data_IF_044060025895
#
_entry.id   IF_044060025895
#
_cell.length_a   1.000
_cell.length_b   1.000
_cell.length_c   1.000
_cell.angle_alpha   90.00
_cell.angle_beta   90.00
_cell.angle_gamma   90.00
#
_symmetry.space_group_name_H-M   'P 1'
#
loop_
_entity.id
_entity.type
_entity.pdbx_description
1 polymer ?
#
# COMPACT_ATOMS: atom_id res chain seq x y z
N UNK A 1 48.57 5.00 30.36
CA UNK A 1 48.55 5.48 29.45
C UNK A 1 47.36 5.14 28.20
N UNK A 2 46.72 3.70 28.12
CA UNK A 2 46.05 3.29 27.19
C UNK A 2 44.19 3.90 27.60
N UNK A 3 44.30 4.01 28.99
CA UNK A 3 42.68 4.10 29.35
C UNK A 3 42.93 5.77 29.45
N UNK A 4 43.87 6.83 29.31
CA UNK A 4 43.66 8.34 28.77
C UNK A 4 43.18 8.59 27.46
N UNK A 5 43.53 7.94 26.45
CA UNK A 5 43.07 7.74 25.66
C UNK A 5 42.19 7.37 24.91
N UNK A 6 41.96 6.59 25.69
CA UNK A 6 39.95 5.72 25.26
C UNK A 6 39.46 6.89 26.07
N UNK A 7 39.57 7.86 27.27
CA UNK A 7 38.80 8.58 27.81
C UNK A 7 38.32 9.70 26.71
N UNK A 8 39.14 10.44 26.43
CA UNK A 8 39.28 11.62 25.48
C UNK A 8 38.37 11.13 24.37
N UNK A 9 38.79 9.84 23.53
CA UNK A 9 38.02 9.17 22.55
C UNK A 9 36.57 9.04 23.00
N UNK A 10 36.12 8.66 23.91
CA UNK A 10 34.71 8.68 24.47
C UNK A 10 34.25 10.30 24.54
N UNK A 11 34.86 11.20 25.26
CA UNK A 11 34.28 12.46 25.15
C UNK A 11 34.48 13.07 24.31
N UNK A 12 35.39 13.01 22.89
CA UNK A 12 34.83 13.30 22.07
C UNK A 12 33.41 13.26 21.30
N UNK A 13 33.48 11.57 20.95
CA UNK A 13 32.22 10.94 20.24
C UNK A 13 31.30 11.48 21.12
N UNK A 14 30.92 11.45 22.46
CA UNK A 14 29.98 12.49 23.41
C UNK A 14 29.45 13.88 23.02
N UNK A 15 30.65 14.53 22.57
CA UNK A 15 30.61 15.66 22.25
C UNK A 15 29.75 15.85 20.62
N UNK A 16 30.71 15.41 20.16
CA UNK A 16 29.90 15.39 18.49
C UNK A 16 28.72 14.93 18.73
N UNK A 17 28.45 13.88 19.29
CA UNK A 17 26.72 13.34 19.34
C UNK A 17 26.18 14.49 20.00
N UNK A 18 26.32 15.07 21.07
CA UNK A 18 25.38 16.38 21.33
C UNK A 18 25.28 17.38 20.62
N UNK A 19 26.44 17.42 20.18
CA UNK A 19 26.17 18.59 19.00
C UNK A 19 25.98 18.46 17.55
N UNK A 20 25.66 17.35 17.19
CA UNK A 20 25.02 16.76 15.96
C UNK A 20 23.35 16.51 16.73
N UNK A 21 23.27 16.09 17.62
CA UNK A 21 22.00 16.11 18.46
C UNK A 21 21.08 17.58 18.92
N UNK A 22 21.99 18.38 18.84
CA UNK A 22 21.68 19.73 19.51
C UNK A 22 21.62 20.85 18.41
N UNK A 23 22.22 20.74 16.84
CA UNK A 23 22.26 20.96 15.78
C UNK A 23 21.26 20.60 14.63
N UNK A 24 20.63 19.24 14.79
CA UNK A 24 19.47 18.45 14.07
C UNK A 24 17.99 19.13 14.53
N UNK A 25 17.61 19.12 15.71
CA UNK A 25 16.31 19.85 16.34
C UNK A 25 15.62 21.05 15.76
N UNK A 26 17.05 21.57 15.56
CA UNK A 26 16.59 23.55 15.37
C UNK A 26 16.33 23.45 13.76
N UNK A 27 16.95 22.75 12.95
CA UNK A 27 16.58 22.44 11.25
C UNK A 27 15.55 21.45 10.99
N UNK A 28 15.41 20.13 11.79
CA UNK A 28 14.64 19.72 11.34
C UNK A 28 12.92 19.59 11.86
N UNK A 29 13.05 20.02 12.90
CA UNK A 29 12.12 20.92 13.73
C UNK A 29 11.06 21.64 12.84
N UNK A 30 12.22 23.06 12.45
CA UNK A 30 11.87 23.92 11.87
C UNK A 30 11.14 23.21 9.85
N UNK A 31 11.62 22.83 9.23
CA UNK A 31 11.43 22.30 8.08
C UNK A 31 9.98 21.36 8.18
N UNK A 32 9.71 20.36 9.24
CA UNK A 32 8.59 19.84 9.56
C UNK A 32 7.29 20.76 9.57
N UNK A 33 7.79 21.63 10.55
CA UNK A 33 6.61 22.85 11.09
C UNK A 33 6.26 23.72 10.19
N UNK A 34 7.05 23.64 9.19
CA UNK A 34 7.19 24.53 7.79
C UNK A 34 6.37 23.68 6.77
N UNK A 35 6.70 22.12 6.98
CA UNK A 35 5.67 21.84 5.43
C UNK A 35 4.04 21.33 6.28
N UNK A 36 4.33 21.40 7.22
CA UNK A 36 2.76 20.58 8.00
C UNK A 36 2.00 22.21 7.67
N UNK A 37 2.69 23.41 7.87
CA UNK A 37 2.26 24.35 7.83
C UNK A 37 1.56 24.92 6.66
N UNK A 38 2.90 24.82 5.31
CA UNK A 38 2.08 24.62 4.10
C UNK A 38 0.75 23.25 3.51
N UNK A 39 0.99 22.54 3.56
CA UNK A 39 0.22 21.55 3.21
C UNK A 39 -1.48 21.95 4.42
N UNK A 40 -1.43 22.20 5.51
CA UNK A 40 -2.87 22.97 6.38
C UNK A 40 -3.35 23.86 5.50
N UNK A 41 -2.42 25.32 5.30
CA UNK A 41 -2.66 26.06 4.34
C UNK A 41 -3.32 25.62 2.87
N UNK A 42 -2.56 24.38 2.25
CA UNK A 42 -3.32 24.23 0.90
C UNK A 42 -4.62 23.46 1.72
N UNK A 43 -4.81 22.99 2.48
CA UNK A 43 -6.09 22.24 2.79
C UNK A 43 -7.08 23.22 2.77
N UNK A 44 -6.47 24.26 3.25
CA UNK A 44 -7.80 25.45 4.05
C UNK A 44 -8.05 26.38 2.87
N UNK A 45 -6.59 26.86 2.06
CA UNK A 45 -7.35 28.03 0.98
C UNK A 45 -7.22 27.12 -0.49
N UNK A 46 -7.16 25.43 -0.27
CA UNK A 46 -7.28 25.15 -1.67
C UNK A 46 -8.85 24.40 -2.04
N UNK A 47 -9.62 24.92 -1.42
CA UNK A 47 -11.26 24.67 -1.81
C UNK A 47 -11.62 24.83 -3.12
N UNK A 48 -10.98 24.24 -3.81
CA UNK A 48 -11.43 24.70 -5.73
C UNK A 48 -11.57 23.37 -5.91
N UNK A 49 -13.13 22.74 -5.67
CA UNK A 49 -14.00 22.18 -6.82
C UNK A 49 -13.43 21.16 -7.98
N UNK A 50 -12.98 19.91 -7.56
CA UNK A 50 -13.33 18.77 -8.12
C UNK A 50 -14.65 18.18 -7.88
N UNK A 51 -15.68 18.52 -8.18
CA UNK A 51 -15.81 17.22 -9.14
C UNK A 51 -16.39 15.95 -8.15
N UNK A 52 -17.37 15.81 -7.31
CA UNK A 52 -17.95 14.31 -7.11
C UNK A 52 -18.42 14.10 -8.57
N UNK A 53 -17.91 12.60 -8.77
CA UNK A 53 -18.83 11.61 -9.34
C UNK A 53 -19.88 11.32 -8.16
N UNK A 54 -21.10 12.00 -9.38
CA UNK A 54 -21.91 11.49 -8.62
C UNK A 54 -22.22 9.80 -8.67
N UNK A 55 -21.51 9.30 -7.27
CA UNK A 55 -22.20 8.24 -7.08
C UNK A 55 -23.96 8.24 -6.56
N UNK A 56 -24.78 8.44 -7.76
CA UNK A 56 -25.75 7.93 -7.26
C UNK A 56 -26.07 6.94 -6.32
N UNK A 57 -26.29 6.99 -4.80
CA UNK A 57 -26.93 6.52 -4.27
C UNK A 57 -28.26 6.46 -4.91
N UNK A 58 -28.44 5.23 -5.87
CA UNK A 58 -29.59 4.99 -6.22
C UNK A 58 -29.80 3.81 -4.80
N UNK A 59 -30.44 4.59 -4.45
CA UNK A 59 -31.55 3.85 -3.02
C UNK A 59 -32.11 2.92 -4.59
N UNK A 60 -32.03 1.67 -3.82
CA UNK A 60 -32.44 0.34 -4.42
C UNK A 60 -33.67 0.32 -3.82
N UNK A 61 -34.75 0.13 -4.23
CA UNK A 61 -36.41 -0.59 -3.51
C UNK A 61 -35.54 -1.60 -3.51
N UNK A 62 -36.16 -2.07 -2.16
CA UNK A 62 -36.30 -3.44 -2.13
C UNK A 62 -37.07 -4.34 -2.61
N UNK A 63 -36.90 -4.24 -3.79
CA UNK A 63 -37.30 -5.10 -4.65
C UNK A 63 -37.05 -6.36 -4.11
N UNK A 64 -38.42 -7.12 -4.24
CA UNK A 64 -38.47 -8.96 -3.82
C UNK A 64 -38.26 -9.59 -5.37
N UNK A 65 -36.58 -10.21 -5.45
CA UNK A 65 -36.10 -10.68 -6.27
C UNK A 65 -36.65 -12.24 -6.11
N UNK A 66 -37.89 -12.76 -6.35
CA UNK A 66 -37.65 -14.06 -6.68
C UNK A 66 -36.64 -15.08 -7.73
N UNK A 67 -36.03 -15.81 -7.70
CA UNK A 67 -35.22 -16.29 -8.15
C UNK A 67 -35.60 -17.15 -9.46
N UNK A 68 -35.97 -16.54 -10.46
CA UNK A 68 -36.13 -17.23 -11.96
C UNK A 68 -35.18 -18.52 -12.12
N UNK A 69 -36.04 -19.28 -12.05
CA UNK A 69 -34.91 -20.96 -12.54
C UNK A 69 -34.75 -20.43 -14.13
N UNK A 70 -33.02 -20.56 -14.27
CA UNK A 70 -32.95 -20.45 -15.49
C UNK A 70 -32.05 -21.80 -15.45
N UNK A 71 -31.90 -22.57 -16.45
CA UNK A 71 -31.36 -24.21 -16.96
C UNK A 71 -29.93 -24.41 -16.28
N UNK A 72 -29.24 -24.74 -15.58
CA UNK A 72 -27.81 -24.86 -14.81
C UNK A 72 -26.95 -25.38 -15.93
N UNK A 73 -26.44 -23.89 -16.75
CA UNK A 73 -25.32 -24.65 -17.41
C UNK A 73 -23.83 -23.64 -17.10
N UNK A 74 -23.55 -24.26 -15.78
CA UNK A 74 -22.23 -23.70 -14.98
C UNK A 74 -21.59 -23.94 -16.09
N UNK A 75 -21.13 -22.53 -16.65
CA UNK A 75 -19.68 -22.49 -17.38
C UNK A 75 -18.51 -22.83 -15.98
N UNK A 76 -17.92 -23.75 -16.40
CA UNK A 76 -17.29 -24.45 -15.03
C UNK A 76 -16.60 -23.30 -14.63
N UNK A 77 -15.89 -22.96 -13.06
CA UNK A 77 -15.47 -22.74 -12.64
C UNK A 77 -14.11 -23.06 -13.00
N UNK A 78 -13.17 -21.82 -13.67
CA UNK A 78 -11.60 -21.36 -14.00
C UNK A 78 -11.10 -22.32 -13.64
N UNK A 79 -10.83 -23.52 -13.54
CA UNK A 79 -9.42 -24.22 -12.89
C UNK A 79 -8.83 -23.27 -11.53
N UNK A 80 -9.41 -23.64 -10.49
CA UNK A 80 -9.42 -22.87 -9.17
C UNK A 80 -7.48 -23.17 -8.91
N UNK A 81 -6.86 -21.69 -9.28
CA UNK A 81 -5.32 -21.44 -9.21
C UNK A 81 -5.14 -21.89 -7.37
N UNK A 82 -3.91 -23.12 -7.33
CA UNK A 82 -4.14 -23.73 -6.24
C UNK A 82 -3.02 -22.50 -5.79
N UNK A 83 -3.20 -22.11 -4.24
CA UNK A 83 -1.91 -21.64 -3.50
C UNK A 83 -0.65 -22.10 -3.27
N UNK A 84 0.22 -21.79 -3.77
CA UNK A 84 1.72 -22.57 -3.65
C UNK A 84 2.26 -22.61 -2.24
N UNK A 85 2.08 -21.99 -1.73
CA UNK A 85 2.03 -21.97 0.12
C UNK A 85 1.57 -23.59 0.72
N UNK A 86 0.08 -23.21 0.68
CA UNK A 86 -1.12 -24.30 1.45
C UNK A 86 -1.56 -25.18 0.55
N UNK A 87 -1.60 -25.12 -0.78
CA UNK A 87 -2.36 -25.66 -1.61
C UNK A 87 -3.88 -25.43 -1.73
N UNK A 88 -4.54 -24.72 -0.67
CA UNK A 88 -5.86 -23.70 -1.21
C UNK A 88 -6.37 -23.55 -2.35
N UNK A 89 -7.77 -23.41 -2.52
CA UNK A 89 -7.96 -23.06 -4.03
C UNK A 89 -8.46 -21.30 -3.07
N UNK A 90 -7.68 -21.07 -4.66
CA UNK A 90 -8.02 -18.64 -4.79
C UNK A 90 -8.61 -19.10 -5.58
N UNK A 91 -9.94 -18.06 -5.32
CA UNK A 91 -10.72 -17.37 -5.99
C UNK A 91 -10.11 -16.40 -6.72
N UNK A 92 -10.97 -16.18 -8.07
CA UNK A 92 -10.33 -14.58 -9.10
C UNK A 92 -10.24 -13.77 -8.01
N UNK A 93 -9.54 -12.73 -8.18
CA UNK A 93 -9.40 -11.43 -7.29
C UNK A 93 -8.80 -11.68 -6.04
N UNK A 94 -8.67 -12.36 -5.29
CA UNK A 94 -8.15 -12.96 -3.83
C UNK A 94 -7.08 -12.48 -3.63
N UNK A 95 -6.45 -11.36 -3.00
CA UNK A 95 -5.09 -10.44 -2.65
C UNK A 95 -4.12 -11.42 -1.58
N UNK A 96 -4.70 -12.35 -1.05
CA UNK A 96 -4.15 -13.34 0.44
C UNK A 96 -5.14 -14.71 0.19
N UNK A 97 -4.33 -15.71 0.27
CA UNK A 97 -4.90 -16.95 0.78
C UNK A 97 -5.73 -16.77 1.69
N UNK A 98 -7.02 -17.43 1.69
CA UNK A 98 -7.83 -17.79 2.94
C UNK A 98 -7.52 -18.67 3.64
N UNK A 99 -6.73 -19.51 3.35
CA UNK A 99 -6.16 -20.79 3.90
C UNK A 99 -4.96 -20.64 4.72
N UNK A 100 -4.16 -19.55 4.12
CA UNK A 100 -2.82 -19.35 5.05
C UNK A 100 -2.54 -17.87 5.43
N UNK A 101 -2.98 -17.09 4.56
CA UNK A 101 -2.96 -15.64 4.81
C UNK A 101 -1.64 -14.92 4.04
N UNK A 102 -0.89 -15.91 3.33
CA UNK A 102 -0.20 -15.40 1.95
C UNK A 102 -0.33 -14.83 1.23
N UNK A 103 0.16 -13.55 1.22
CA UNK A 103 0.26 -12.65 -0.59
C UNK A 103 0.43 -13.42 -1.30
N UNK A 104 -0.90 -13.10 -2.50
CA UNK A 104 -0.87 -13.54 -3.52
C UNK A 104 -0.78 -12.46 -5.07
N UNK A 105 -0.35 -10.87 -3.79
CA UNK A 105 0.28 -9.98 -4.81
C UNK A 105 1.22 -9.84 -4.87
N UNK A 106 1.31 -9.81 -6.19
CA UNK A 106 3.05 -9.63 -6.65
C UNK A 106 3.15 -8.15 -7.25
N UNK A 107 4.44 -7.82 -7.87
CA UNK A 107 4.89 -6.40 -7.72
C UNK A 107 5.63 -6.43 -9.19
N UNK A 108 4.83 -5.68 -10.32
CA UNK A 108 5.70 -6.07 -11.71
C UNK A 108 7.01 -5.09 -11.37
N UNK A 109 7.82 -6.12 -12.50
CA UNK A 109 9.21 -5.50 -12.29
C UNK A 109 9.96 -4.70 -13.04
N UNK A 110 9.11 -4.40 -14.27
CA UNK A 110 9.30 -3.06 -14.46
C UNK A 110 8.69 -1.87 -13.93
N UNK A 111 7.64 -1.50 -13.90
CA UNK A 111 6.75 -0.53 -13.12
C UNK A 111 6.33 -0.66 -11.32
N UNK A 112 6.48 -1.68 -11.05
CA UNK A 112 6.56 -1.49 -9.77
C UNK A 112 5.17 -1.58 -9.08
N UNK A 113 4.12 -1.54 -9.91
CA UNK A 113 2.50 -1.53 -10.18
C UNK A 113 2.15 -3.31 -9.11
N UNK A 114 1.41 -3.55 -8.11
CA UNK A 114 0.68 -4.34 -7.71
C UNK A 114 -0.06 -5.51 -8.78
N UNK A 115 0.35 -6.50 -8.95
CA UNK A 115 -0.41 -7.71 -9.76
C UNK A 115 -1.41 -8.37 -9.10
N UNK A 116 -2.26 -8.40 -9.38
CA UNK A 116 -3.01 -9.94 -8.64
C UNK A 116 -2.21 -11.36 -9.55
N UNK A 117 -2.30 -12.23 -9.11
CA UNK A 117 -2.11 -13.31 -9.91
C UNK A 117 -3.98 -13.94 -10.26
N UNK A 118 -4.19 -14.01 -11.14
CA UNK A 118 -3.24 -15.10 -12.37
C UNK A 118 -3.42 -13.90 -13.46
N UNK A 119 -2.93 -13.08 -13.46
CA UNK A 119 -2.98 -12.16 -14.56
C UNK A 119 -1.62 -12.18 -15.69
N UNK A 120 -1.54 -11.89 -16.88
CA UNK A 120 -0.44 -12.65 -17.69
C UNK A 120 0.05 -11.16 -18.49
N UNK A 121 -0.64 -10.25 -17.74
CA UNK A 121 0.27 -8.76 -18.45
C UNK A 121 -0.20 -7.88 -16.59
N UNK A 122 0.58 -6.86 -16.64
CA UNK A 122 0.34 -5.65 -15.86
C UNK A 122 -0.45 -4.59 -16.50
N UNK A 123 -1.46 -4.72 -15.78
CA UNK A 123 -2.52 -3.68 -16.16
C UNK A 123 -2.19 -2.05 -15.96
N UNK A 124 -1.38 -2.11 -15.19
CA UNK A 124 -0.64 -0.34 -15.16
C UNK A 124 0.20 -0.14 -16.41
N UNK A 125 1.42 -1.23 -16.80
CA UNK A 125 2.24 -0.34 -18.23
C UNK A 125 2.24 -1.54 -19.10
N UNK A 126 1.22 -2.56 -19.17
CA UNK A 126 0.90 -3.32 -20.48
C UNK A 126 2.39 -4.56 -20.66
N UNK A 127 3.23 -4.80 -19.31
CA UNK A 127 4.38 -5.73 -19.42
C UNK A 127 4.14 -6.96 -19.30
N UNK A 128 4.07 -7.86 -19.88
CA UNK A 128 4.09 -9.16 -20.21
C UNK A 128 4.50 -10.02 -18.86
N UNK A 129 3.94 -10.49 -18.09
CA UNK A 129 4.36 -11.35 -16.80
C UNK A 129 4.26 -12.73 -17.28
N UNK A 130 5.46 -13.60 -17.43
CA UNK A 130 6.19 -14.81 -17.71
C UNK A 130 5.75 -15.63 -16.60
#
# INVERSE_FOLDING_TARGET
>A
MKSIGILLLILGIVGLLLNLIFWLPAQFNLIVAVLISVVCLAAVWGGGRLSQPKTELATQPAGKYEPMAQPAQWTQPAPGVMCPKCGCQIMPGQQFCGGCGSSLVSYCARCGAAIVSPSRFCGSCGFRLS
#
